data_IF_502156990284
#
_entry.id   IF_502156990284
#
_cell.length_a   1.000
_cell.length_b   1.000
_cell.length_c   1.000
_cell.angle_alpha   90.00
_cell.angle_beta   90.00
_cell.angle_gamma   90.00
#
_symmetry.space_group_name_H-M   'P 1'
#
loop_
_entity.id
_entity.type
_entity.pdbx_description
1 polymer ?
#
# COMPACT_ATOMS: atom_id res chain seq x y z
N UNK A 1 -7.96 -9.80 -31.02
CA UNK A 1 -7.46 -10.26 -29.27
C UNK A 1 -7.53 -8.52 -28.38
N UNK A 2 -6.85 -7.61 -28.30
CA UNK A 2 -6.89 -6.37 -28.53
C UNK A 2 -8.42 -5.65 -28.40
N UNK A 3 -9.00 -5.98 -28.98
CA UNK A 3 -10.63 -5.05 -29.45
C UNK A 3 -11.54 -5.75 -28.38
N UNK A 4 -11.26 -7.16 -27.98
CA UNK A 4 -12.24 -7.77 -27.17
C UNK A 4 -11.72 -7.51 -25.70
N UNK A 5 -10.30 -7.51 -25.50
CA UNK A 5 -9.77 -7.09 -24.30
C UNK A 5 -10.93 -5.75 -23.53
N UNK A 6 -10.21 -4.85 -24.84
CA UNK A 6 -10.94 -3.30 -24.21
C UNK A 6 -12.71 -3.51 -24.47
N UNK A 7 -13.22 -4.10 -24.96
CA UNK A 7 -14.40 -4.18 -25.09
C UNK A 7 -15.01 -4.62 -23.02
N UNK A 8 -14.15 -5.61 -22.94
CA UNK A 8 -14.23 -6.08 -21.60
C UNK A 8 -13.67 -5.47 -20.47
N UNK A 9 -12.97 -4.64 -20.33
CA UNK A 9 -12.64 -3.60 -19.51
C UNK A 9 -13.34 -2.27 -19.47
N UNK A 10 -14.29 -1.94 -20.69
CA UNK A 10 -15.15 -0.83 -20.64
C UNK A 10 -16.36 -1.02 -20.31
N UNK A 11 -16.59 -2.41 -20.06
CA UNK A 11 -18.23 -3.32 -19.34
C UNK A 11 -17.79 -3.22 -17.93
N UNK A 12 -16.68 -3.52 -17.31
CA UNK A 12 -16.26 -3.56 -16.25
C UNK A 12 -16.18 -2.05 -15.63
N UNK A 13 -15.89 -1.44 -15.96
CA UNK A 13 -15.78 0.00 -15.82
C UNK A 13 -17.43 0.69 -15.31
N UNK A 14 -18.29 0.11 -16.51
CA UNK A 14 -19.44 0.87 -15.92
C UNK A 14 -20.44 0.27 -14.90
N UNK A 15 -19.87 -1.14 -14.46
CA UNK A 15 -20.53 -2.37 -13.31
C UNK A 15 -19.86 -1.58 -12.13
N UNK A 16 -18.74 -0.27 -12.54
CA UNK A 16 -17.75 0.06 -11.36
C UNK A 16 -18.06 1.58 -11.00
N UNK A 17 -19.04 2.04 -11.71
CA UNK A 17 -19.80 3.63 -10.92
C UNK A 17 -20.68 3.03 -9.87
N UNK A 18 -21.11 2.22 -9.82
CA UNK A 18 -22.32 2.13 -8.82
C UNK A 18 -22.26 1.02 -7.28
N UNK A 19 -21.05 0.89 -6.64
CA UNK A 19 -20.32 -0.18 -5.35
C UNK A 19 -19.73 0.39 -4.97
N UNK A 20 -19.43 0.88 -3.44
CA UNK A 20 -18.33 1.23 -2.39
C UNK A 20 -18.15 0.11 -1.92
N UNK A 21 -18.53 -1.52 -1.93
CA UNK A 21 -18.41 -3.01 -1.68
C UNK A 21 -16.92 -2.97 -1.97
N UNK A 22 -16.00 -3.07 -0.49
CA UNK A 22 -14.50 -3.51 -0.53
C UNK A 22 -14.56 -5.20 -1.26
N UNK A 23 -15.11 -6.24 -1.35
CA UNK A 23 -14.97 -7.64 -1.65
C UNK A 23 -15.09 -7.14 -3.63
N UNK A 24 -16.18 -6.76 -3.56
CA UNK A 24 -16.18 -6.13 -5.02
C UNK A 24 -14.52 -5.65 -5.41
N UNK A 25 -14.08 -4.43 -5.47
CA UNK A 25 -13.36 -3.63 -5.34
C UNK A 25 -11.82 -4.79 -5.61
N UNK A 26 -11.78 -5.80 -4.53
CA UNK A 26 -10.70 -6.71 -4.39
C UNK A 26 -11.00 -7.99 -5.26
N UNK A 27 -12.24 -7.94 -5.87
CA UNK A 27 -12.20 -9.04 -6.71
C UNK A 27 -11.78 -8.32 -8.55
N UNK A 28 -12.11 -7.49 -8.59
CA UNK A 28 -11.67 -6.52 -9.83
C UNK A 28 -10.41 -6.26 -9.61
N UNK A 29 -9.35 -5.65 -8.81
CA UNK A 29 -8.20 -5.60 -8.70
C UNK A 29 -7.41 -7.22 -9.01
N UNK A 30 -8.08 -8.49 -8.47
CA UNK A 30 -7.51 -9.36 -8.90
C UNK A 30 -7.96 -10.01 -10.52
N UNK A 31 -8.92 -9.36 -10.73
CA UNK A 31 -9.09 -9.65 -12.45
C UNK A 31 -8.23 -8.87 -13.00
N UNK A 32 -8.15 -7.82 -12.95
CA UNK A 32 -6.69 -6.89 -13.72
C UNK A 32 -5.81 -7.79 -13.42
N UNK A 33 -5.56 -8.21 -12.72
CA UNK A 33 -3.53 -9.04 -12.54
C UNK A 33 -3.90 -10.40 -13.39
N UNK A 34 -5.32 -10.71 -13.21
CA UNK A 34 -5.30 -12.29 -14.46
C UNK A 34 -5.27 -11.92 -15.65
N UNK A 35 -5.93 -10.86 -16.10
CA UNK A 35 -6.25 -10.43 -17.62
C UNK A 35 -4.73 -9.69 -17.97
N UNK A 36 -3.93 -9.08 -17.14
CA UNK A 36 -2.76 -8.31 -17.71
C UNK A 36 -2.42 -9.63 -18.21
N UNK A 37 -1.36 -10.65 -17.07
CA UNK A 37 -0.51 -11.71 -17.27
C UNK A 37 -1.23 -12.47 -19.00
N UNK A 38 -2.30 -12.52 -19.33
CA UNK A 38 -2.91 -13.05 -20.58
C UNK A 38 -2.35 -12.28 -21.54
N UNK A 39 -2.72 -11.01 -21.15
CA UNK A 39 -2.56 -9.69 -22.50
C UNK A 39 -1.77 -9.41 -22.87
N UNK A 40 -0.12 -9.71 -21.49
CA UNK A 40 0.64 -9.14 -22.12
C UNK A 40 1.70 -10.50 -22.16
N UNK A 41 1.29 -11.97 -21.68
CA UNK A 41 1.89 -13.35 -21.93
C UNK A 41 3.34 -12.98 -20.58
N UNK A 42 2.82 -12.15 -19.61
CA UNK A 42 3.57 -11.91 -18.48
C UNK A 42 3.60 -13.10 -17.76
N UNK A 43 4.91 -14.13 -16.80
CA UNK A 43 4.39 -15.00 -15.66
C UNK A 43 3.96 -13.98 -14.57
N UNK A 44 4.05 -13.29 -14.29
CA UNK A 44 3.27 -12.38 -12.83
C UNK A 44 3.00 -10.99 -12.95
N UNK A 45 1.81 -10.78 -12.53
CA UNK A 45 1.24 -9.59 -12.26
C UNK A 45 1.27 -9.03 -10.67
N UNK A 46 1.22 -8.12 -10.36
CA UNK A 46 0.60 -7.38 -9.04
C UNK A 46 0.29 -6.52 -8.94
N UNK A 47 -0.06 -5.52 -7.85
CA UNK A 47 -0.85 -4.54 -7.41
C UNK A 47 -0.12 -3.83 -6.34
N UNK A 48 0.50 -2.91 -6.36
CA UNK A 48 1.36 -2.21 -4.81
C UNK A 48 0.33 -1.09 -4.62
N UNK A 49 0.02 -1.00 -3.20
CA UNK A 49 -0.44 0.34 -2.64
C UNK A 49 1.09 1.01 -1.82
N UNK A 50 1.24 2.39 -2.08
CA UNK A 50 2.45 2.93 -1.39
C UNK A 50 1.26 3.55 -0.36
N UNK A 51 2.51 3.55 1.45
CA UNK A 51 1.58 4.16 2.72
C UNK A 51 3.05 4.49 2.82
N UNK A 52 3.08 6.10 2.41
CA UNK A 52 4.19 7.13 2.68
C UNK A 52 4.26 7.61 4.02
N UNK A 53 3.40 7.27 4.95
CA UNK A 53 3.20 7.49 6.34
C UNK A 53 4.39 6.25 7.26
N UNK A 54 4.30 5.12 6.31
CA UNK A 54 4.88 3.64 7.18
C UNK A 54 6.57 4.18 6.30
N UNK A 55 6.64 4.97 5.56
CA UNK A 55 7.78 4.70 4.06
C UNK A 55 8.09 2.76 3.62
N UNK A 56 6.19 2.74 3.18
CA UNK A 56 6.49 1.33 2.85
C UNK A 56 5.65 0.77 1.25
N UNK A 57 5.89 -0.28 0.90
CA UNK A 57 4.79 -0.42 -0.12
C UNK A 57 4.66 -2.00 0.10
N UNK A 58 3.36 -2.23 -0.20
CA UNK A 58 2.95 -3.58 0.25
C UNK A 58 1.80 -4.08 -1.03
N UNK A 59 2.31 -5.12 -0.51
CA UNK A 59 1.33 -5.99 -2.18
C UNK A 59 -0.23 -6.13 -1.81
N UNK A 60 -1.24 -5.35 -2.75
CA UNK A 60 -2.67 -5.31 -2.38
C UNK A 60 -3.02 -6.58 -2.92
N UNK A 61 -2.63 -7.15 -4.43
CA UNK A 61 -2.93 -8.37 -4.44
C UNK A 61 -2.16 -8.83 -6.31
N UNK A 62 -1.94 -10.33 -6.22
CA UNK A 62 -0.86 -10.73 -7.48
C UNK A 62 -1.22 -11.80 -7.36
N UNK A 63 -0.75 -12.33 -9.07
CA UNK A 63 -0.84 -13.79 -9.33
C UNK A 63 0.48 -14.72 -8.64
N UNK A 64 -0.61 -15.78 -7.82
CA UNK A 64 0.23 -16.99 -7.30
C UNK A 64 1.46 -16.19 -5.84
N UNK A 65 0.55 -15.41 -5.65
CA UNK A 65 1.28 -14.76 -4.22
C UNK A 65 -0.12 -14.47 -3.43
N UNK A 66 0.24 -14.57 -1.65
CA UNK A 66 -0.73 -14.20 -1.06
C UNK A 66 -0.51 -12.79 -0.57
N UNK A 67 -1.59 -11.89 -0.13
CA UNK A 67 -1.72 -10.66 -0.56
C UNK A 67 -0.77 -10.18 0.87
N UNK A 68 -0.91 -10.50 1.82
CA UNK A 68 -0.39 -10.24 3.41
C UNK A 68 1.19 -10.32 3.92
N UNK A 69 1.92 -11.11 2.35
CA UNK A 69 3.11 -11.50 2.75
C UNK A 69 4.34 -10.97 1.91
N UNK A 70 3.68 -9.38 1.23
CA UNK A 70 5.11 -8.94 0.38
C UNK A 70 4.63 -7.47 1.02
N UNK A 71 6.02 -7.25 1.71
CA UNK A 71 6.30 -5.64 1.65
C UNK A 71 7.49 -5.42 1.43
N UNK A 72 7.53 -4.55 0.19
CA UNK A 72 9.36 -3.91 0.14
C UNK A 72 9.26 -3.02 0.15
N UNK A 73 10.56 -2.39 0.53
CA UNK A 73 11.25 -1.13 0.97
C UNK A 73 11.05 -0.24 -0.31
N UNK A 74 10.94 1.01 -0.12
CA UNK A 74 10.65 2.36 -0.86
C UNK A 74 12.05 2.46 -1.83
N UNK A 75 13.15 2.02 -0.84
CA UNK A 75 14.42 2.52 -1.81
C UNK A 75 14.89 1.08 -2.00
N UNK A 76 15.72 1.37 -3.23
CA UNK A 76 16.23 -0.38 -3.43
C UNK A 76 15.32 -1.19 -4.11
N UNK A 77 14.30 -0.88 -4.39
CA UNK A 77 13.16 -1.66 -5.14
C UNK A 77 13.10 -1.18 -6.48
N UNK A 78 12.56 -1.85 -7.29
CA UNK A 78 11.96 -1.53 -8.90
C UNK A 78 10.82 -0.84 -8.50
N UNK A 79 9.63 -1.49 -7.80
CA UNK A 79 8.51 -0.79 -7.53
C UNK A 79 8.59 0.48 -6.99
N UNK A 80 9.42 0.50 -6.09
CA UNK A 80 10.00 1.72 -5.41
C UNK A 80 10.42 2.93 -6.05
N UNK A 81 11.38 2.54 -6.80
CA UNK A 81 11.42 3.36 -8.13
C UNK A 81 11.01 3.79 -8.74
N UNK A 82 9.61 3.30 -9.62
CA UNK A 82 8.88 4.07 -10.15
C UNK A 82 7.75 4.84 -9.22
N UNK A 83 7.56 4.51 -8.03
CA UNK A 83 6.96 5.38 -7.35
C UNK A 83 7.23 6.64 -6.62
N UNK A 84 8.57 6.53 -6.89
CA UNK A 84 9.33 7.93 -6.61
C UNK A 84 9.35 8.52 -7.59
N UNK A 85 10.02 8.00 -8.83
CA UNK A 85 10.11 8.84 -10.27
C UNK A 85 9.15 9.03 -10.27
N UNK A 86 7.12 8.38 -10.25
CA UNK A 86 6.41 8.55 -11.14
C UNK A 86 6.32 8.24 -12.23
N UNK A 87 7.28 7.81 -12.93
CA UNK A 87 7.67 7.21 -14.66
C UNK A 87 7.70 5.73 -14.51
N UNK A 88 7.45 5.15 -15.69
CA UNK A 88 7.59 3.64 -15.81
C UNK A 88 8.65 3.03 -15.76
N UNK A 89 9.07 2.01 -15.24
CA UNK A 89 10.65 1.39 -14.83
C UNK A 89 10.51 0.00 -15.46
N UNK A 90 11.29 0.16 -16.48
CA UNK A 90 11.36 -1.19 -17.09
C UNK A 90 13.33 -1.88 -17.21
N UNK A 91 12.77 -3.64 -16.90
CA UNK A 91 14.45 -4.15 -16.71
C UNK A 91 14.23 -5.01 -16.63
N UNK A 92 15.27 -5.38 -17.85
CA UNK A 92 15.45 -7.24 -18.26
C UNK A 92 16.97 -7.66 -17.43
N UNK A 93 16.80 -8.69 -17.33
CA UNK A 93 18.55 -9.45 -17.14
C UNK A 93 18.75 -9.15 -15.42
N UNK A 94 17.33 -9.62 -14.61
CA UNK A 94 17.63 -9.78 -13.41
C UNK A 94 18.22 -10.73 -12.64
N UNK A 95 17.86 -11.70 -13.55
CA UNK A 95 18.52 -13.34 -12.90
C UNK A 95 19.80 -13.30 -12.40
N UNK A 96 20.55 -12.59 -13.08
CA UNK A 96 22.13 -13.00 -12.22
C UNK A 96 22.53 -11.05 -11.29
N UNK A 97 21.27 -9.79 -11.18
CA UNK A 97 21.79 -8.86 -10.61
C UNK A 97 21.16 -8.79 -9.54
N UNK A 98 22.18 -8.62 -8.28
CA UNK A 98 21.39 -8.28 -7.23
C UNK A 98 20.42 -7.56 -6.84
N UNK A 99 19.41 -7.29 -5.82
CA UNK A 99 18.32 -6.19 -5.18
C UNK A 99 17.53 -6.79 -4.45
N UNK A 100 16.66 -6.36 -4.10
CA UNK A 100 15.25 -6.23 -3.62
C UNK A 100 14.51 -7.29 -3.75
N UNK A 101 14.25 -7.40 -5.19
CA UNK A 101 13.71 -8.55 -6.12
C UNK A 101 14.29 -9.87 -5.18
N UNK A 102 15.57 -10.33 -4.99
CA UNK A 102 15.88 -11.49 -5.06
C UNK A 102 15.62 -11.56 -3.28
N UNK A 103 15.29 -11.16 -2.46
CA UNK A 103 14.30 -11.27 -1.32
C UNK A 103 13.15 -11.88 -1.45
N UNK A 104 12.25 -11.52 -2.42
CA UNK A 104 11.03 -11.71 -2.69
C UNK A 104 10.86 -13.30 -3.13
N UNK A 105 11.97 -13.17 -4.05
CA UNK A 105 11.77 -14.28 -5.03
C UNK A 105 12.19 -15.27 -4.17
N UNK A 106 13.54 -15.54 -3.33
CA UNK A 106 13.79 -16.45 -2.47
C UNK A 106 11.95 -16.92 -1.12
N UNK A 107 11.66 -16.03 -0.64
CA UNK A 107 10.18 -15.77 -0.23
C UNK A 107 9.26 -17.00 -1.06
N UNK A 108 9.00 -16.60 -2.13
CA UNK A 108 8.05 -16.69 -3.10
C UNK A 108 8.58 -18.00 -3.91
N UNK A 109 9.85 -18.60 -3.67
CA UNK A 109 10.16 -19.46 -4.93
C UNK A 109 10.15 -19.28 -6.57
N UNK A 110 10.50 -18.02 -6.65
CA UNK A 110 9.87 -17.50 -8.15
C UNK A 110 11.35 -17.01 -8.44
N UNK A 111 11.58 -16.93 -9.77
CA UNK A 111 12.76 -16.16 -10.14
C UNK A 111 12.54 -14.91 -11.39
N UNK A 112 13.08 -14.27 -10.71
CA UNK A 112 12.71 -12.58 -11.80
C UNK A 112 13.70 -12.76 -12.61
N UNK A 113 13.19 -12.50 -13.89
CA UNK A 113 14.06 -12.30 -14.57
C UNK A 113 14.01 -11.09 -15.47
N UNK A 114 12.77 -10.12 -15.61
CA UNK A 114 12.38 -9.04 -15.69
C UNK A 114 11.45 -8.53 -15.27
N UNK A 115 11.19 -7.01 -15.06
CA UNK A 115 10.47 -6.39 -14.34
C UNK A 115 9.77 -5.03 -15.40
N UNK A 116 8.21 -4.60 -15.36
CA UNK A 116 7.91 -3.65 -16.34
C UNK A 116 6.93 -3.14 -14.53
N UNK A 117 7.61 -1.81 -14.26
CA UNK A 117 6.34 -1.50 -13.10
C UNK A 117 6.24 -0.05 -13.76
N UNK A 118 4.94 0.26 -13.36
CA UNK A 118 4.21 1.51 -14.31
C UNK A 118 3.57 1.89 -12.83
N UNK A 119 4.12 3.28 -12.44
CA UNK A 119 3.08 4.15 -11.45
C UNK A 119 1.31 4.25 -11.55
N UNK A 120 0.94 4.39 -10.54
CA UNK A 120 -0.27 4.61 -10.30
C UNK A 120 -0.30 5.77 -9.94
N UNK A 121 -1.12 6.92 -10.56
CA UNK A 121 -0.79 8.01 -9.44
C UNK A 121 -1.81 8.64 -9.96
N UNK A 122 -2.84 9.18 -8.61
CA UNK A 122 -3.92 10.26 -7.76
C UNK A 122 -4.08 11.16 -9.05
N UNK A 123 -5.43 10.71 -9.45
CA UNK A 123 -6.24 11.87 -10.66
C UNK A 123 -6.40 12.55 -10.03
N UNK A 124 -6.37 13.42 -8.57
CA UNK A 124 -6.74 14.42 -7.47
C UNK A 124 -5.92 15.40 -7.18
N UNK A 125 -4.64 14.41 -6.72
CA UNK A 125 -3.61 15.14 -6.76
C UNK A 125 -2.02 14.24 -6.83
N UNK A 126 -1.05 15.57 -6.92
CA UNK A 126 0.52 15.01 -7.64
C UNK A 126 0.75 14.40 -6.61
N UNK A 127 0.03 13.09 -6.39
CA UNK A 127 1.18 11.91 -5.83
C UNK A 127 0.63 10.63 -6.17
N UNK A 128 1.66 9.77 -6.52
CA UNK A 128 1.86 8.34 -6.75
C UNK A 128 1.16 7.58 -5.66
N UNK A 129 0.15 6.89 -5.81
CA UNK A 129 -0.54 5.93 -4.67
C UNK A 129 0.09 4.63 -4.64
N UNK A 130 0.27 4.33 -5.64
CA UNK A 130 0.57 2.64 -6.08
C UNK A 130 1.46 2.29 -7.39
N UNK A 131 1.84 0.93 -7.55
CA UNK A 131 2.31 0.86 -8.74
C UNK A 131 1.34 -0.64 -9.63
N UNK A 132 1.98 -1.26 -10.65
CA UNK A 132 1.24 -2.12 -11.14
C UNK A 132 2.96 -2.51 -11.83
N UNK A 133 2.60 -3.82 -11.71
CA UNK A 133 4.05 -4.27 -12.13
C UNK A 133 3.73 -5.40 -12.28
N UNK A 134 4.37 -6.39 -13.44
CA UNK A 134 4.75 -7.66 -14.59
C UNK A 134 6.01 -7.67 -14.18
N UNK A 135 5.57 -9.22 -13.80
CA UNK A 135 7.11 -10.00 -13.78
C UNK A 135 7.39 -10.94 -14.93
N UNK A 136 8.55 -10.95 -15.49
CA UNK A 136 9.11 -12.13 -16.38
C UNK A 136 7.99 -12.13 -17.80
N UNK A 137 7.98 -11.80 -19.01
CA UNK A 137 7.45 -12.45 -20.02
C UNK A 137 7.62 -14.20 -20.45
N UNK A 138 6.73 -14.49 -20.39
CA UNK A 138 6.77 -16.23 -20.94
C UNK A 138 7.10 -16.98 -22.25
N UNK A 139 7.46 -16.31 -23.43
CA UNK A 139 8.27 -16.40 -23.99
C UNK A 139 9.85 -15.92 -23.96
N UNK A 140 10.04 -15.53 -22.42
CA UNK A 140 11.77 -15.52 -22.72
C UNK A 140 12.63 -14.25 -23.18
N UNK A 141 11.55 -13.23 -23.86
CA UNK A 141 11.74 -11.88 -24.43
C UNK A 141 11.26 -10.68 -23.19
N UNK A 142 11.64 -9.66 -23.57
CA UNK A 142 11.55 -8.33 -23.27
C UNK A 142 10.48 -7.80 -23.07
N UNK A 143 9.59 -7.11 -22.40
CA UNK A 143 8.60 -6.43 -22.79
C UNK A 143 8.95 -5.27 -23.44
N UNK A 144 7.78 -5.51 -24.15
CA UNK A 144 7.98 -4.69 -25.98
C UNK A 144 7.42 -3.10 -25.71
N UNK A 145 6.95 -2.25 -26.47
CA UNK A 145 6.62 -0.91 -25.92
C UNK A 145 5.10 -1.27 -25.81
N UNK A 146 4.79 -1.85 -26.63
CA UNK A 146 2.86 -2.22 -26.67
C UNK A 146 2.80 -2.57 -25.49
N UNK A 147 3.46 -3.64 -24.83
CA UNK A 147 2.83 -3.98 -23.70
C UNK A 147 3.07 -2.92 -22.37
N UNK A 148 4.02 -1.93 -22.48
CA UNK A 148 4.25 -0.62 -21.94
C UNK A 148 3.06 0.15 -21.81
N UNK A 149 2.79 0.40 -23.08
CA UNK A 149 1.78 1.25 -23.59
C UNK A 149 0.21 0.91 -22.73
N UNK A 150 0.48 -0.72 -22.78
CA UNK A 150 -1.45 -1.57 -22.44
C UNK A 150 -0.96 -1.24 -20.60
N UNK A 151 0.00 -1.27 -20.18
CA UNK A 151 0.58 -1.55 -18.46
C UNK A 151 -0.05 0.12 -18.29
N UNK A 152 0.52 1.04 -18.84
CA UNK A 152 0.26 2.15 -18.55
C UNK A 152 -1.24 2.81 -18.61
N UNK A 153 -2.42 2.13 -19.63
CA UNK A 153 -3.26 2.49 -19.77
C UNK A 153 -4.43 1.90 -19.02
N UNK A 154 -3.57 0.52 -18.36
CA UNK A 154 -4.74 -0.24 -17.39
C UNK A 154 -3.75 0.62 -15.66
N UNK A 155 -3.17 1.03 -15.61
CA UNK A 155 -2.72 1.35 -14.07
C UNK A 155 -3.57 2.73 -14.46
N UNK A 156 -3.63 3.62 -15.42
CA UNK A 156 -4.70 4.90 -15.41
C UNK A 156 -5.97 4.53 -15.43
N UNK A 157 -6.55 3.18 -15.57
CA UNK A 157 -7.91 2.93 -15.69
C UNK A 157 -8.22 2.53 -14.32
N UNK A 158 -6.87 1.39 -13.15
CA UNK A 158 -6.99 1.52 -11.89
C UNK A 158 -6.35 2.69 -10.89
N UNK A 159 -6.45 3.92 -11.02
CA UNK A 159 -6.27 4.82 -10.73
C UNK A 159 -7.28 5.24 -9.67
N UNK A 160 -8.28 5.57 -9.73
CA UNK A 160 -10.03 5.46 -8.77
C UNK A 160 -9.87 4.49 -8.34
N UNK A 161 -9.46 3.52 -7.77
CA UNK A 161 -9.20 2.15 -7.26
C UNK A 161 -8.03 2.00 -6.27
N UNK A 162 -7.13 2.72 -6.42
CA UNK A 162 -6.28 2.38 -5.67
C UNK A 162 -5.82 3.46 -5.10
N UNK A 163 -6.23 4.34 -5.15
CA UNK A 163 -6.87 5.98 -4.55
C UNK A 163 -7.99 6.17 -3.28
N UNK A 164 -8.62 5.19 -3.77
CA UNK A 164 -9.45 4.92 -2.66
C UNK A 164 -9.24 4.09 -1.53
N UNK A 165 -8.32 3.09 -1.82
CA UNK A 165 -7.15 1.95 -1.18
C UNK A 165 -6.44 3.00 -0.38
N UNK A 166 -5.57 3.80 -0.93
CA UNK A 166 -4.63 4.99 -0.56
C UNK A 166 -5.56 5.84 0.29
N UNK A 167 -6.62 6.61 0.28
CA UNK A 167 -7.37 7.72 1.22
C UNK A 167 -7.25 6.66 2.11
N UNK A 168 -8.37 5.43 2.27
CA UNK A 168 -8.62 4.74 3.00
C UNK A 168 -7.23 4.53 4.19
N UNK A 169 -6.26 4.06 3.66
CA UNK A 169 -5.37 3.73 4.46
C UNK A 169 -4.53 5.34 5.16
N UNK A 170 -4.63 5.97 4.47
CA UNK A 170 -4.35 7.16 5.10
C UNK A 170 -5.39 7.83 6.51
N UNK A 171 -6.23 7.56 6.28
CA UNK A 171 -7.68 7.81 7.27
C UNK A 171 -7.19 6.82 8.65
N UNK A 172 -7.04 5.38 8.14
CA UNK A 172 -7.14 4.40 9.51
C UNK A 172 -5.47 4.69 10.15
N UNK A 173 -4.64 5.37 9.27
CA UNK A 173 -3.29 5.56 10.11
C UNK A 173 -3.61 7.25 10.94
N UNK A 174 -4.30 8.04 10.44
CA UNK A 174 -4.50 9.30 11.47
C UNK A 174 -5.62 8.91 12.38
N UNK A 175 -6.61 8.10 12.77
CA UNK A 175 -7.36 7.44 13.25
C UNK A 175 -6.31 6.72 14.58
N UNK A 176 -5.27 5.97 14.40
CA UNK A 176 -4.91 5.13 15.17
C UNK A 176 -3.38 6.03 16.02
N UNK A 177 -2.71 7.16 15.20
CA UNK A 177 -2.11 8.55 14.96
C UNK A 177 -3.07 9.53 16.67
N UNK A 178 -4.41 9.96 16.23
CA UNK A 178 -5.64 10.41 17.62
C UNK A 178 -5.44 9.86 18.41
N UNK A 179 -5.98 8.13 17.99
CA UNK A 179 -6.42 7.29 19.34
C UNK A 179 -4.62 7.13 20.50
N UNK A 180 -3.55 7.36 19.81
CA UNK A 180 -2.59 7.08 20.07
C UNK A 180 -2.28 8.46 21.19
N UNK A 181 -2.80 9.73 20.91
CA UNK A 181 -2.50 10.89 21.48
C UNK A 181 -3.50 11.17 22.88
N UNK A 182 -4.80 10.64 22.49
CA UNK A 182 -5.60 10.69 23.31
C UNK A 182 -5.10 9.68 24.66
N UNK A 183 -4.59 8.33 23.98
CA UNK A 183 -4.52 7.87 25.75
C UNK A 183 -3.21 7.83 26.38
N UNK A 184 -2.28 8.82 25.84
CA UNK A 184 -1.26 9.70 26.31
C UNK A 184 -1.54 10.81 27.20
N UNK A 185 -2.44 11.74 26.34
CA UNK A 185 -3.66 12.51 27.04
C UNK A 185 -4.03 12.83 28.04
N UNK A 186 -4.95 11.25 28.22
CA UNK A 186 -5.57 10.75 29.27
C UNK A 186 -4.72 10.13 30.47
N UNK A 187 -3.41 9.07 30.09
CA UNK A 187 -2.42 9.40 31.11
C UNK A 187 -2.15 10.43 31.81
N UNK A 188 -1.46 11.12 31.04
CA UNK A 188 -0.96 12.43 31.92
C UNK A 188 -1.89 13.10 33.02
N UNK A 189 -3.28 13.29 31.85
CA UNK A 189 -4.28 14.22 33.33
C UNK A 189 -4.32 13.09 34.06
N UNK A 190 -4.40 11.88 34.29
CA UNK A 190 -4.58 10.74 35.19
C UNK A 190 -3.53 10.45 36.26
N UNK A 191 -2.41 10.80 35.96
CA UNK A 191 -0.87 11.16 37.08
C UNK A 191 -1.80 12.68 37.38
N UNK A 192 -1.42 13.59 36.84
CA UNK A 192 -1.63 14.74 37.53
C UNK A 192 -2.73 14.97 38.14
N UNK A 193 -4.16 13.94 37.92
CA UNK A 193 -4.99 14.06 38.78
C UNK A 193 -4.48 13.50 40.14
N UNK A 194 -4.10 12.34 40.04
CA UNK A 194 -3.67 10.98 41.37
C UNK A 194 -2.53 11.89 42.50
N UNK A 195 -1.63 12.83 41.88
CA UNK A 195 -0.84 13.71 42.33
C UNK A 195 -1.39 14.81 42.92
N UNK A 196 -2.21 15.80 42.50
CA UNK A 196 -3.14 17.00 42.94
C UNK A 196 -4.05 15.96 44.04
N UNK A 197 -4.58 14.45 43.92
CA UNK A 197 -5.44 14.04 45.58
C UNK A 197 -4.72 13.98 46.50
N UNK A 198 -3.60 13.23 45.89
CA UNK A 198 -2.83 13.28 47.14
C UNK A 198 -2.10 14.22 47.98
N UNK A 199 -1.89 15.40 47.10
CA UNK A 199 -1.24 16.78 47.97
C UNK A 199 -2.78 17.06 48.88
N UNK A 200 -3.50 16.88 48.29
CA UNK A 200 -5.03 17.98 49.09
C UNK A 200 -4.98 16.45 50.32
N UNK A 201 -4.39 15.18 50.33
CA UNK A 201 -4.89 14.20 51.42
C UNK A 201 -3.32 14.63 52.46
N UNK A 202 -2.36 14.77 51.83
CA UNK A 202 -1.22 14.97 53.16
C UNK A 202 -1.45 16.71 53.59
N UNK A 203 -1.95 17.43 53.12
CA UNK A 203 -2.27 18.66 53.33
C UNK A 203 -3.34 18.84 54.72
N UNK A 204 -4.25 17.93 54.47
CA UNK A 204 -5.75 17.74 55.38
C UNK A 204 -4.93 17.06 56.69
N UNK A 205 -3.97 15.61 56.27
CA UNK A 205 -3.59 15.35 57.15
C UNK A 205 -2.45 16.07 58.41
N UNK A 206 -2.01 16.71 57.06
CA UNK A 206 -0.74 17.96 58.15
C UNK A 206 -1.30 19.22 59.11
N UNK A 207 -2.40 19.55 58.66
CA UNK A 207 -3.75 20.52 59.52
C UNK A 207 -4.47 19.73 60.82
N UNK A 208 -4.48 18.34 60.67
CA UNK A 208 -5.14 17.48 61.31
C UNK A 208 -4.26 17.42 62.83
N UNK A 209 -3.24 16.83 62.01
CA UNK A 209 -2.08 16.56 63.39
C UNK A 209 -1.50 18.15 63.88
N UNK A 210 -1.51 19.15 63.25
CA UNK A 210 -1.19 20.03 63.80
C UNK A 210 -2.16 20.92 64.99
N UNK A 211 -3.52 20.27 64.73
CA UNK A 211 -4.86 20.30 66.01
C UNK A 211 -4.21 19.56 67.11
N UNK A 212 -3.79 18.29 66.65
CA UNK A 212 -3.91 17.87 68.18
C UNK A 212 -2.30 17.94 69.11
N UNK A 213 -1.51 18.46 67.89
CA UNK A 213 0.04 19.14 69.01
C UNK A 213 -0.52 20.63 69.66
N UNK A 214 -1.11 21.41 69.15
CA UNK A 214 -1.59 22.63 69.81
C UNK A 214 -3.05 22.82 71.00
N UNK A 215 -3.12 21.87 71.38
CA UNK A 215 -3.88 21.69 72.24
C UNK A 215 -3.56 20.87 73.53
#
# INVERSE_FOLDING_TARGET
MFKQIRLQFDRLRDLHKSSDDPARREKLLAFYTRVMTRAVGAERCSIFIHDPDKDRIWLKTGTGVREAEIVVPKEGSIVGKAIASGQTVHIAGLDTVAGAHKAVDQQTGFVTRGILSVPIKSPNRDEVTGAFQLLNKKDGREFTAEDVSLAEEIAENLHAEIDRIFIGQQIFNLTERLSAMFDKLFTALSVVFGITVLLLLLSILWWGLGRVFAG
#
